data_IF_484958047761
#
_entry.id   IF_484958047761
#
_cell.length_a   1.000
_cell.length_b   1.000
_cell.length_c   1.000
_cell.angle_alpha   90.00
_cell.angle_beta   90.00
_cell.angle_gamma   90.00
#
_symmetry.space_group_name_H-M   'P 1'
#
loop_
_entity.id
_entity.type
_entity.pdbx_description
1 polymer ?
#
# COMPACT_ATOMS: atom_id res chain seq x y z
N UNK A 1 -26.62 -13.67 -18.96
CA UNK A 1 -26.95 -12.57 -17.32
C UNK A 1 -26.23 -11.68 -17.74
N UNK A 2 -26.62 -10.11 -18.09
CA UNK A 2 -25.91 -9.30 -17.50
C UNK A 2 -25.47 -8.55 -16.55
N UNK A 3 -24.57 -8.40 -15.71
CA UNK A 3 -24.68 -7.54 -14.03
C UNK A 3 -24.60 -6.33 -14.41
N UNK A 4 -25.83 -5.51 -14.87
CA UNK A 4 -25.45 -4.06 -14.53
C UNK A 4 -25.02 -3.63 -13.28
N UNK A 5 -24.07 -3.54 -12.93
CA UNK A 5 -23.66 -2.63 -11.88
C UNK A 5 -24.21 -1.21 -11.76
N UNK A 6 -24.87 -0.92 -11.00
CA UNK A 6 -25.52 0.23 -11.05
C UNK A 6 -24.33 1.17 -9.26
N UNK A 7 -24.11 2.73 -10.26
CA UNK A 7 -22.94 3.11 -8.98
C UNK A 7 -23.98 3.64 -7.84
N UNK A 8 -23.50 3.13 -6.64
CA UNK A 8 -23.76 3.79 -5.77
C UNK A 8 -23.09 5.13 -5.45
N UNK A 9 -24.19 6.14 -5.37
CA UNK A 9 -23.60 7.10 -5.11
C UNK A 9 -24.15 7.38 -3.01
N UNK A 10 -22.63 7.24 -2.62
CA UNK A 10 -23.00 7.88 -0.97
C UNK A 10 -22.10 9.12 -1.33
N UNK A 11 -23.50 9.80 -0.53
CA UNK A 11 -22.69 11.64 -0.37
C UNK A 11 -22.18 11.83 0.92
N UNK A 12 -20.84 11.88 0.78
CA UNK A 12 -19.71 12.41 1.92
C UNK A 12 -18.44 12.74 0.61
N UNK A 13 -17.82 13.67 1.14
CA UNK A 13 -16.75 13.82 0.42
C UNK A 13 -15.44 13.28 0.65
N UNK A 14 -15.69 11.54 0.11
CA UNK A 14 -14.52 10.13 0.16
C UNK A 14 -13.85 10.36 -1.07
N UNK A 15 -12.81 11.08 -1.10
CA UNK A 15 -12.33 10.62 -2.44
C UNK A 15 -12.68 9.39 -3.43
N UNK A 16 -13.53 9.10 -3.86
CA UNK A 16 -14.39 7.55 -4.53
C UNK A 16 -13.02 7.02 -5.23
N UNK A 17 -11.90 5.91 -4.89
CA UNK A 17 -11.02 5.07 -5.98
C UNK A 17 -11.95 4.43 -6.68
N UNK A 18 -11.61 4.25 -8.07
CA UNK A 18 -12.58 3.24 -8.72
C UNK A 18 -12.16 1.63 -8.72
N UNK A 19 -13.18 0.85 -8.34
CA UNK A 19 -13.39 -0.32 -7.77
C UNK A 19 -11.48 -1.05 -8.75
N UNK A 20 -11.76 -0.75 -9.98
CA UNK A 20 -10.81 -1.48 -10.78
C UNK A 20 -9.34 -1.57 -9.94
N UNK A 21 -9.27 0.27 -9.71
CA UNK A 21 -7.85 1.03 -8.92
C UNK A 21 -7.58 0.39 -7.30
N UNK A 22 -8.81 -0.02 -6.81
CA UNK A 22 -8.66 -0.79 -5.77
C UNK A 22 -8.13 -2.04 -5.98
N UNK A 23 -8.04 -2.45 -7.09
CA UNK A 23 -8.23 -4.28 -6.91
C UNK A 23 -6.40 -4.24 -7.47
N UNK A 24 -6.40 -3.54 -8.61
CA UNK A 24 -5.47 -3.22 -8.66
C UNK A 24 -4.20 -2.91 -7.88
N UNK A 25 -4.03 -1.71 -6.61
CA UNK A 25 -3.46 -1.86 -5.63
C UNK A 25 -3.24 -3.03 -4.66
N UNK A 26 -4.23 -3.54 -4.19
CA UNK A 26 -4.30 -4.51 -3.21
C UNK A 26 -3.99 -5.83 -4.10
N UNK A 27 -3.52 -6.08 -5.31
CA UNK A 27 -3.35 -7.17 -5.78
C UNK A 27 -2.13 -7.67 -5.42
N UNK A 28 -1.14 -7.27 -4.54
CA UNK A 28 0.53 -7.38 -4.58
C UNK A 28 0.45 -7.43 -3.35
N UNK A 29 1.03 -8.37 -2.76
CA UNK A 29 1.18 -8.97 -1.30
C UNK A 29 2.57 -7.36 -0.52
N UNK A 30 3.52 -7.34 -1.63
CA UNK A 30 4.55 -6.04 -1.10
C UNK A 30 3.68 -4.78 -1.06
N UNK A 31 2.93 -4.71 -2.25
CA UNK A 31 1.63 -3.13 -1.93
C UNK A 31 1.43 -3.11 -1.41
N UNK A 32 0.28 -3.71 -0.60
CA UNK A 32 -0.94 -4.16 0.01
C UNK A 32 -0.26 -4.37 1.59
N UNK A 33 1.46 -5.05 1.78
CA UNK A 33 1.64 -4.97 2.95
C UNK A 33 2.27 -3.13 3.30
N UNK A 34 2.69 -2.62 2.48
CA UNK A 34 3.37 -0.69 2.03
C UNK A 34 2.14 -0.36 2.41
N UNK A 35 0.94 -0.24 2.07
CA UNK A 35 -0.22 0.48 2.33
C UNK A 35 -0.76 0.24 3.67
N UNK A 36 -0.86 -1.15 4.33
CA UNK A 36 -1.04 -0.95 5.55
C UNK A 36 0.05 -0.75 7.01
N UNK A 37 1.38 -0.85 6.29
CA UNK A 37 2.40 -0.25 7.12
C UNK A 37 1.60 1.64 6.96
N UNK A 38 1.96 2.25 6.14
CA UNK A 38 1.07 3.28 6.16
C UNK A 38 0.19 3.58 6.69
N UNK A 39 -1.16 2.90 6.73
CA UNK A 39 -2.35 3.01 7.38
C UNK A 39 -2.05 3.10 8.81
N UNK A 40 -0.87 2.47 9.40
CA UNK A 40 -0.38 2.57 11.19
C UNK A 40 0.28 3.62 11.48
N UNK A 41 1.10 4.16 10.31
CA UNK A 41 1.89 5.14 10.36
C UNK A 41 1.49 6.67 10.36
N UNK A 42 1.98 7.70 11.42
CA UNK A 42 1.57 8.94 11.28
C UNK A 42 2.92 9.62 10.68
N UNK A 43 2.03 10.94 9.24
CA UNK A 43 3.46 11.62 8.81
C UNK A 43 4.23 10.88 7.60
N UNK A 44 5.35 11.43 7.12
CA UNK A 44 5.74 10.87 6.06
C UNK A 44 6.73 9.88 6.61
N UNK A 45 7.26 8.95 6.05
CA UNK A 45 8.05 7.80 6.07
C UNK A 45 9.18 7.60 5.14
N UNK A 46 10.40 7.40 5.35
CA UNK A 46 11.36 6.87 4.20
C UNK A 46 11.23 6.02 3.85
N UNK A 47 11.52 6.00 2.01
CA UNK A 47 11.15 4.79 1.29
C UNK A 47 11.92 3.68 1.68
N UNK A 48 13.59 3.87 2.53
CA UNK A 48 14.29 2.68 2.93
C UNK A 48 13.80 2.24 4.51
N UNK A 49 12.80 2.36 5.30
CA UNK A 49 12.51 2.04 6.27
C UNK A 49 10.48 1.36 5.35
N UNK A 50 10.40 1.44 4.36
CA UNK A 50 9.12 0.86 3.49
C UNK A 50 9.54 -0.45 3.31
N UNK A 51 10.78 -0.10 2.62
CA UNK A 51 11.65 -1.26 1.99
C UNK A 51 11.99 -2.41 3.27
N UNK A 52 12.38 -2.44 4.05
CA UNK A 52 13.13 -2.77 5.60
C UNK A 52 11.56 -3.49 6.35
N UNK A 53 10.71 -2.71 6.29
CA UNK A 53 9.27 -3.22 7.00
C UNK A 53 8.56 -4.54 6.00
N UNK A 54 8.14 -4.26 4.46
CA UNK A 54 8.40 -5.11 3.68
C UNK A 54 9.34 -6.52 3.43
N UNK A 55 10.66 -6.44 3.88
CA UNK A 55 11.41 -7.04 3.71
C UNK A 55 11.19 -8.02 4.73
N UNK A 56 11.59 -7.05 6.33
CA UNK A 56 10.94 -8.27 7.86
C UNK A 56 9.38 -8.66 7.41
N UNK A 57 8.61 -8.01 7.03
CA UNK A 57 7.35 -9.06 6.65
C UNK A 57 7.26 -10.13 6.12
N UNK A 58 8.10 -10.25 4.99
CA UNK A 58 7.77 -11.17 4.04
C UNK A 58 9.40 -12.45 4.63
N UNK A 59 10.12 -12.53 5.32
CA UNK A 59 10.78 -13.42 5.75
C UNK A 59 10.61 -13.03 7.11
N UNK A 60 9.93 -13.55 8.10
CA UNK A 60 10.05 -12.80 9.64
C UNK A 60 11.17 -14.58 10.02
N UNK A 61 11.76 -13.26 11.21
CA UNK A 61 12.89 -14.22 12.14
C UNK A 61 14.40 -14.57 11.03
N UNK A 62 13.91 -14.00 10.20
CA UNK A 62 15.29 -14.49 9.14
C UNK A 62 16.25 -13.75 8.97
N UNK A 63 17.24 -13.88 8.88
CA UNK A 63 18.75 -12.90 8.62
C UNK A 63 18.43 -12.02 7.39
N UNK A 64 18.13 -11.22 6.88
CA UNK A 64 17.85 -10.50 5.74
C UNK A 64 19.12 -10.38 5.06
N UNK A 65 19.32 -10.58 3.57
CA UNK A 65 20.96 -10.56 3.18
C UNK A 65 20.56 -9.46 1.79
N UNK A 66 21.50 -8.63 1.97
CA UNK A 66 21.54 -7.81 0.95
C UNK A 66 21.52 -7.72 -0.14
N UNK A 67 21.53 -8.92 -0.96
CA UNK A 67 20.61 -9.06 -2.31
C UNK A 67 19.42 -9.06 -2.13
N UNK A 68 18.88 -9.58 -0.90
CA UNK A 68 17.41 -9.84 -1.15
C UNK A 68 16.67 -8.39 -0.54
N UNK A 69 17.70 -7.46 0.25
CA UNK A 69 16.88 -5.90 0.14
C UNK A 69 16.69 -5.26 -1.39
N UNK A 70 17.85 -5.55 -1.77
CA UNK A 70 18.16 -4.68 -3.47
C UNK A 70 16.90 -5.54 -3.89
N UNK A 71 16.97 -6.38 -3.91
CA UNK A 71 15.68 -7.19 -5.13
C UNK A 71 14.65 -6.38 -4.79
N UNK A 72 13.38 -6.52 -3.46
CA UNK A 72 12.78 -5.58 -2.83
C UNK A 72 12.75 -4.05 -2.99
N UNK A 73 13.69 -3.60 -3.14
CA UNK A 73 13.95 -2.30 -3.37
C UNK A 73 14.30 -1.75 -4.45
N UNK A 74 14.13 -2.75 -5.41
CA UNK A 74 14.52 -2.38 -6.91
C UNK A 74 12.81 -2.71 -7.60
N UNK A 75 11.92 -3.38 -6.82
CA UNK A 75 10.90 -3.82 -7.32
C UNK A 75 9.92 -2.42 -6.54
N UNK A 76 10.29 -2.16 -5.46
CA UNK A 76 8.96 -1.39 -4.90
C UNK A 76 9.46 0.26 -5.53
N UNK A 77 10.68 0.45 -6.38
CA UNK A 77 11.23 1.64 -6.86
C UNK A 77 10.04 1.98 -8.16
N UNK A 78 10.26 0.61 -8.97
CA UNK A 78 9.48 0.12 -10.59
C UNK A 78 8.48 0.06 -10.23
N UNK A 79 7.66 -0.83 -9.50
CA UNK A 79 6.54 -1.13 -9.73
C UNK A 79 5.66 -0.33 -8.41
N UNK A 80 6.22 -0.73 -7.60
CA UNK A 80 4.91 -0.22 -6.04
C UNK A 80 4.75 1.58 -6.48
N UNK A 81 5.84 1.91 -6.07
CA UNK A 81 6.18 3.18 -5.12
C UNK A 81 5.23 4.08 -6.76
N UNK A 82 5.37 3.61 -8.19
CA UNK A 82 4.66 4.41 -9.38
C UNK A 82 3.42 4.58 -9.56
N UNK A 83 2.93 3.56 -8.96
CA UNK A 83 1.36 2.94 -9.15
C UNK A 83 1.07 3.72 -8.24
N UNK A 84 1.48 3.91 -6.61
CA UNK A 84 1.22 4.48 -5.47
C UNK A 84 0.93 5.72 -5.68
N UNK A 85 1.77 6.48 -6.26
CA UNK A 85 1.96 7.84 -6.51
C UNK A 85 0.71 8.16 -7.54
N UNK A 86 1.02 7.26 -8.63
CA UNK A 86 0.05 7.68 -9.98
C UNK A 86 -1.49 7.69 -9.79
N UNK A 87 -1.92 6.71 -8.89
CA UNK A 87 -3.41 6.83 -8.04
C UNK A 87 -3.90 7.54 -6.86
N UNK A 88 -2.65 8.15 -6.77
CA UNK A 88 -2.75 9.78 -5.49
C UNK A 88 -3.21 8.56 -3.78
N UNK A 89 -2.88 7.55 -4.05
CA UNK A 89 -2.92 7.37 -2.57
C UNK A 89 -1.30 7.47 -1.75
N UNK A 90 -0.33 8.03 -2.40
CA UNK A 90 1.02 8.35 -1.42
C UNK A 90 1.01 9.36 -2.34
N UNK A 91 1.95 10.36 -1.56
CA UNK A 91 2.72 11.48 -2.42
C UNK A 91 3.86 10.93 -1.85
N UNK A 92 4.86 11.39 -3.02
CA UNK A 92 5.96 11.32 -2.88
C UNK A 92 6.92 12.53 -2.48
N UNK A 93 8.29 13.07 -1.78
CA UNK A 93 8.87 13.89 -1.71
C UNK A 93 10.69 13.34 -2.08
N UNK A 94 10.85 13.54 -2.89
CA UNK A 94 11.96 13.67 -3.93
C UNK A 94 13.34 13.75 -3.15
N UNK A 95 13.38 15.27 -2.39
CA UNK A 95 14.36 15.78 -1.50
C UNK A 95 14.18 14.91 -0.22
N UNK A 96 13.63 14.83 0.14
CA UNK A 96 13.36 13.95 1.37
C UNK A 96 13.68 12.16 1.29
N UNK A 97 13.39 11.86 -0.23
CA UNK A 97 13.47 10.26 -0.10
C UNK A 97 12.08 9.68 1.12
N UNK A 98 10.46 10.32 1.01
CA UNK A 98 10.11 9.97 1.69
C UNK A 98 8.58 10.05 1.08
N UNK A 99 7.77 8.76 1.67
CA UNK A 99 6.27 8.45 1.04
C UNK A 99 5.02 9.31 2.11
N UNK A 100 3.95 9.65 2.12
CA UNK A 100 2.96 10.00 3.35
C UNK A 100 1.79 9.54 2.13
N UNK A 101 0.72 8.86 3.51
CA UNK A 101 -0.49 8.43 3.18
C UNK A 101 -0.98 10.25 2.67
N UNK A 102 -2.00 9.72 1.33
CA UNK A 102 -2.89 10.54 1.12
C UNK A 102 -4.55 10.29 2.10
N UNK A 103 -5.01 11.56 1.78
CA UNK A 103 -6.78 10.94 2.07
C UNK A 103 -7.13 10.10 1.15
N UNK A 104 -6.66 9.86 0.00
CA UNK A 104 -7.48 8.99 -0.62
C UNK A 104 -7.16 7.37 -0.47
N UNK A 105 -6.10 7.36 0.28
CA UNK A 105 -5.46 6.00 0.55
C UNK A 105 -6.88 5.20 1.54
N UNK A 106 -7.41 6.20 2.31
CA UNK A 106 -8.59 5.82 3.36
C UNK A 106 -9.38 4.83 2.80
N UNK A 107 -9.91 5.11 1.57
CA UNK A 107 -10.29 4.35 0.82
C UNK A 107 -10.26 2.83 0.74
N UNK A 108 -9.18 2.47 0.83
CA UNK A 108 -8.11 0.85 1.12
C UNK A 108 -8.19 0.37 2.49
N UNK A 109 -8.31 1.16 3.77
CA UNK A 109 -8.79 0.79 4.86
C UNK A 109 -9.40 -0.52 5.47
N UNK A 110 -10.59 -0.39 4.56
CA UNK A 110 -11.56 -1.90 5.52
C UNK A 110 -11.17 -3.06 4.68
N UNK A 111 -10.25 -3.00 3.50
CA UNK A 111 -9.73 -4.01 2.85
C UNK A 111 -8.08 -4.76 3.37
N UNK A 112 -7.49 -3.28 4.13
CA UNK A 112 -5.98 -3.43 4.92
C UNK A 112 -6.53 -4.40 6.29
N UNK A 113 -7.23 -3.87 6.98
CA UNK A 113 -7.97 -4.48 8.27
C UNK A 113 -8.31 -5.71 7.30
N UNK A 114 -9.24 -6.23 6.69
CA UNK A 114 -9.96 -7.35 6.50
C UNK A 114 -8.38 -8.52 5.88
N UNK A 115 -7.24 -7.54 5.51
CA UNK A 115 -5.97 -8.62 5.04
C UNK A 115 -4.94 -8.87 5.92
N UNK A 116 -5.12 -7.97 7.00
CA UNK A 116 -3.99 -7.93 7.98
C UNK A 116 -4.48 -8.42 9.55
N UNK A 117 -5.76 -8.03 10.28
CA UNK A 117 -5.86 -7.81 10.85
C UNK A 117 -6.84 -9.29 11.62
N UNK A 118 -6.96 -10.24 10.34
CA UNK A 118 -7.98 -11.25 10.92
C UNK A 118 -6.28 -12.09 11.13
N UNK A 119 -5.26 -11.97 11.07
CA UNK A 119 -4.27 -13.16 11.25
C UNK A 119 -3.64 -12.97 12.91
N UNK A 120 -4.15 -11.94 13.69
CA UNK A 120 -3.80 -11.95 14.95
C UNK A 120 -4.46 -12.89 16.40
N UNK A 121 -5.34 -13.25 15.62
CA UNK A 121 -5.58 -14.48 16.90
C UNK A 121 -5.94 -15.68 16.82
N UNK A 122 -4.30 -16.06 16.59
CA UNK A 122 -4.08 -17.71 16.66
C UNK A 122 -2.70 -18.11 17.16
#
# INVERSE_FOLDING_TARGET
>A
MTTKTTPIKSSSTDTILPTETVFTLLSDDRRRYALYYLSHTVGAVSVETIIDEIAAYERPNETLTQTFLEEVRLEFHHNHRRLLVDTGVVSYNAEAGTLERTRTARALDPYLTIAFDDERDY
#
